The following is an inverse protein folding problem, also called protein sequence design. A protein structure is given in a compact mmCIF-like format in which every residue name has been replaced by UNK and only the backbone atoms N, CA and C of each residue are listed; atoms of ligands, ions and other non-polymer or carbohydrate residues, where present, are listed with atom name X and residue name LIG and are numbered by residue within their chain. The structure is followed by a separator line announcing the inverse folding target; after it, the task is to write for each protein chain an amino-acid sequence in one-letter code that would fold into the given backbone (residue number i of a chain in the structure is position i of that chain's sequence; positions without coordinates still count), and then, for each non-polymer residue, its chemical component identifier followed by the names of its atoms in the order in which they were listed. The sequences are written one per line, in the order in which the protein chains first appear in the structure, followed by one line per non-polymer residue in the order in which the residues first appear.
data_IF_692349689168
#
_entry.id   IF_692349689168
#
_cell.length_a   1.000
_cell.length_b   1.000
_cell.length_c   1.000
_cell.angle_alpha   90.00
_cell.angle_beta   90.00
_cell.angle_gamma   90.00
#
_symmetry.space_group_name_H-M   'P 1'
#
loop_
_entity.id
_entity.type
_entity.pdbx_description
1 polymer ?
#
# COMPACT_ATOMS: atom_id res chain seq x y z
N UNK A 1 -16.21 -66.63 -45.59
CA UNK A 1 -15.41 -65.74 -44.10
C UNK A 1 -15.16 -64.30 -44.74
N UNK A 2 -15.80 -63.71 -43.77
CA UNK A 2 -15.53 -62.01 -43.75
C UNK A 2 -14.67 -61.77 -42.50
N UNK A 3 -14.08 -60.96 -43.10
CA UNK A 3 -12.97 -60.29 -42.06
C UNK A 3 -13.40 -58.34 -41.78
N UNK A 4 -14.07 -58.41 -40.57
CA UNK A 4 -14.51 -56.96 -40.56
C UNK A 4 -13.46 -56.22 -39.65
N UNK A 5 -13.11 -55.08 -40.17
CA UNK A 5 -11.76 -54.37 -39.84
C UNK A 5 -12.47 -53.74 -38.86
N UNK A 6 -12.33 -53.34 -37.48
CA UNK A 6 -12.61 -52.52 -36.71
C UNK A 6 -11.63 -51.19 -36.86
N UNK A 7 -12.02 -50.24 -37.23
CA UNK A 7 -11.19 -48.97 -36.87
C UNK A 7 -11.18 -48.33 -36.14
N UNK A 8 -10.35 -48.36 -35.40
CA UNK A 8 -10.07 -47.40 -34.05
C UNK A 8 -9.41 -45.88 -34.26
N UNK A 9 -10.80 -44.85 -34.07
CA UNK A 9 -10.09 -43.23 -33.78
C UNK A 9 -9.55 -43.39 -32.60
N UNK A 10 -8.57 -42.63 -32.48
CA UNK A 10 -8.17 -42.00 -30.89
C UNK A 10 -8.37 -40.98 -31.36
N UNK A 11 -8.97 -40.05 -30.32
CA UNK A 11 -9.62 -38.85 -30.23
C UNK A 11 -8.14 -38.48 -29.30
N UNK A 12 -7.37 -37.44 -29.89
CA UNK A 12 -6.55 -36.55 -29.49
C UNK A 12 -7.12 -35.39 -29.03
N UNK A 13 -7.43 -35.31 -27.86
CA UNK A 13 -7.86 -34.62 -26.31
C UNK A 13 -6.98 -32.95 -26.33
N UNK A 14 -6.47 -32.40 -27.29
CA UNK A 14 -5.99 -31.23 -27.29
C UNK A 14 -6.19 -30.39 -25.59
N UNK A 15 -5.59 -30.61 -24.40
CA UNK A 15 -5.87 -29.61 -23.30
C UNK A 15 -4.98 -28.58 -23.65
N UNK A 16 -5.61 -26.90 -24.13
CA UNK A 16 -5.55 -25.93 -23.94
C UNK A 16 -5.18 -26.09 -22.01
N UNK A 17 -3.77 -25.74 -22.34
CA UNK A 17 -3.24 -25.45 -20.93
C UNK A 17 -3.09 -23.70 -20.98
N UNK A 18 -4.71 -22.86 -20.39
CA UNK A 18 -4.27 -21.85 -20.37
C UNK A 18 -3.19 -21.12 -19.36
N UNK A 19 -2.25 -20.79 -20.19
CA UNK A 19 -1.36 -19.79 -18.88
C UNK A 19 -2.48 -18.99 -18.38
N UNK A 20 -2.46 -19.13 -17.63
CA UNK A 20 -3.29 -17.41 -16.40
C UNK A 20 -2.17 -16.66 -16.75
N UNK A 21 -2.26 -15.50 -17.34
CA UNK A 21 -1.41 -14.24 -17.10
C UNK A 21 -1.16 -14.04 -16.06
N UNK A 22 -0.58 -13.69 -15.25
CA UNK A 22 -0.29 -13.42 -13.84
C UNK A 22 -0.85 -11.58 -13.90
N UNK A 23 -2.05 -11.57 -13.24
CA UNK A 23 -2.87 -10.50 -13.27
C UNK A 23 -1.58 -8.93 -12.52
N UNK A 24 -1.49 -8.24 -13.53
CA UNK A 24 -0.53 -7.09 -13.06
C UNK A 24 -1.58 -6.30 -12.28
N UNK A 25 -0.52 -5.39 -11.61
CA UNK A 25 -0.79 -3.96 -10.71
C UNK A 25 -2.54 -3.45 -11.94
N UNK A 26 -3.52 -3.06 -11.96
CA UNK A 26 -4.70 -2.50 -12.46
C UNK A 26 -4.51 -0.90 -11.75
N UNK A 27 -4.43 0.13 -12.49
CA UNK A 27 -4.28 1.63 -12.29
C UNK A 27 -5.82 1.73 -11.75
N UNK A 28 -6.64 1.26 -13.11
CA UNK A 28 -7.95 1.84 -12.70
C UNK A 28 -8.81 1.24 -12.04
N UNK A 29 -8.18 -0.02 -11.44
CA UNK A 29 -8.59 -1.03 -10.18
C UNK A 29 -8.45 -0.08 -8.96
N UNK A 30 -6.98 0.57 -8.80
CA UNK A 30 -6.88 1.32 -7.89
C UNK A 30 -7.13 2.57 -7.92
N UNK A 31 -7.62 3.02 -8.95
CA UNK A 31 -8.43 4.38 -8.91
C UNK A 31 -9.99 4.32 -8.74
N UNK A 32 -10.39 3.40 -8.83
CA UNK A 32 -11.79 3.15 -8.34
C UNK A 32 -11.82 2.23 -7.19
N UNK A 33 -11.16 1.85 -6.49
CA UNK A 33 -10.85 1.86 -4.68
C UNK A 33 -10.61 3.12 -4.32
N UNK A 34 -10.20 3.95 -4.90
CA UNK A 34 -9.91 5.24 -4.30
C UNK A 34 -10.93 5.90 -4.40
N UNK A 35 -11.96 5.73 -5.35
CA UNK A 35 -12.90 6.80 -5.73
C UNK A 35 -13.84 6.21 -4.50
N UNK A 36 -13.95 5.20 -4.20
CA UNK A 36 -15.01 4.51 -3.04
C UNK A 36 -14.39 4.89 -1.14
N UNK A 37 -13.04 4.90 -1.60
CA UNK A 37 -12.30 5.47 -0.39
C UNK A 37 -13.18 7.08 0.08
N UNK A 38 -12.71 7.91 -0.95
CA UNK A 38 -12.75 9.00 -1.22
C UNK A 38 -14.32 9.28 -0.64
N UNK A 39 -15.33 8.56 -1.13
CA UNK A 39 -17.16 8.52 -0.91
C UNK A 39 -17.22 8.47 -0.17
N UNK A 40 -16.55 8.13 1.35
CA UNK A 40 -17.13 8.85 2.55
C UNK A 40 -16.40 9.95 2.97
N UNK A 41 -16.22 10.58 2.27
CA UNK A 41 -15.39 12.03 2.69
C UNK A 41 -14.88 12.13 3.41
N UNK A 42 -14.92 13.36 4.26
CA UNK A 42 -13.84 14.01 5.56
C UNK A 42 -13.78 12.22 6.47
N UNK A 43 -12.74 12.20 6.91
CA UNK A 43 -12.58 10.71 7.61
C UNK A 43 -11.46 10.89 8.61
N UNK A 44 -11.42 11.98 9.70
CA UNK A 44 -10.10 12.30 10.47
C UNK A 44 -10.26 11.54 11.53
N UNK A 45 -9.35 10.33 12.14
CA UNK A 45 -9.36 9.84 13.05
C UNK A 45 -10.37 10.00 14.29
N UNK A 46 -10.93 8.29 14.47
CA UNK A 46 -12.09 8.24 15.40
C UNK A 46 -13.39 8.99 14.74
N UNK A 47 -13.82 9.14 13.31
CA UNK A 47 -14.86 10.14 12.84
C UNK A 47 -15.63 8.64 12.78
N UNK A 48 -17.30 8.81 12.95
CA UNK A 48 -18.08 8.10 12.02
C UNK A 48 -17.25 7.81 10.46
N UNK A 49 -17.29 8.42 9.38
CA UNK A 49 -16.77 8.21 8.64
C UNK A 49 -15.65 7.52 8.32
N UNK A 50 -14.41 7.53 9.40
CA UNK A 50 -13.35 6.66 9.23
C UNK A 50 -14.05 5.52 9.59
N UNK A 51 -14.42 5.02 10.92
CA UNK A 51 -14.89 3.73 11.00
C UNK A 51 -15.91 2.95 10.20
N UNK A 52 -16.60 3.75 9.06
CA UNK A 52 -17.15 2.95 7.84
C UNK A 52 -15.94 2.51 7.32
N UNK A 53 -15.30 3.98 6.83
CA UNK A 53 -13.84 3.17 5.81
C UNK A 53 -13.06 2.39 5.98
N UNK A 54 -12.57 2.17 7.93
CA UNK A 54 -12.18 1.32 8.34
C UNK A 54 -12.67 -0.79 7.91
N UNK A 55 -14.56 -0.46 8.19
CA UNK A 55 -15.30 -1.72 7.63
C UNK A 55 -15.25 -2.20 6.60
N UNK A 56 -14.99 -0.72 5.43
CA UNK A 56 -15.00 -0.92 3.44
C UNK A 56 -13.99 -1.96 3.24
N UNK A 57 -12.87 -1.17 4.06
CA UNK A 57 -11.04 -2.00 3.90
C UNK A 57 -11.36 -3.35 4.50
N UNK A 58 -11.85 -3.68 5.51
CA UNK A 58 -11.90 -5.18 6.01
C UNK A 58 -12.58 -5.82 4.92
N UNK A 59 -14.03 -5.43 5.09
CA UNK A 59 -14.53 -6.25 4.05
C UNK A 59 -14.24 -6.11 1.97
N UNK A 60 -12.99 -5.80 1.55
CA UNK A 60 -12.57 -5.84 0.69
C UNK A 60 -11.64 -6.63 0.63
N UNK A 61 -10.88 -6.66 1.74
CA UNK A 61 -9.24 -7.67 2.41
C UNK A 61 -10.11 -8.99 2.40
N UNK A 62 -11.17 -8.98 3.09
CA UNK A 62 -11.94 -10.75 3.15
C UNK A 62 -12.34 -11.32 1.68
N UNK A 63 -12.32 -10.33 0.79
CA UNK A 63 -12.58 -11.20 -0.21
C UNK A 63 -11.26 -11.96 -1.03
N UNK A 64 -10.12 -11.34 -0.65
CA UNK A 64 -8.63 -11.61 -1.10
C UNK A 64 -8.36 -12.80 0.04
N UNK A 65 -8.77 -13.59 0.85
CA UNK A 65 -8.49 -14.74 1.81
C UNK A 65 -7.06 -14.04 2.29
N UNK A 66 -6.83 -12.96 2.56
CA UNK A 66 -5.59 -13.11 3.89
C UNK A 66 -5.72 -13.03 4.83
N UNK A 67 -5.40 -12.94 5.78
CA UNK A 67 -5.16 -13.08 7.45
C UNK A 67 -5.31 -11.39 7.60
N UNK A 68 -6.39 -10.81 8.59
CA UNK A 68 -6.56 -9.66 8.78
C UNK A 68 -6.21 -9.94 10.16
N UNK A 69 -5.37 -8.70 10.42
CA UNK A 69 -5.30 -8.44 11.72
C UNK A 69 -6.07 -6.48 12.35
N UNK A 70 -6.85 -6.53 12.93
CA UNK A 70 -7.07 -5.59 13.40
C UNK A 70 -6.20 -5.03 14.66
N UNK A 71 -5.76 -3.82 14.91
CA UNK A 71 -4.71 -3.17 15.44
C UNK A 71 -5.43 -2.20 16.25
N UNK A 72 -6.10 -2.20 16.75
CA UNK A 72 -6.98 -1.11 17.57
C UNK A 72 -6.36 -0.54 19.01
N UNK A 73 -6.57 0.81 19.17
CA UNK A 73 -5.09 1.34 19.72
C UNK A 73 -5.91 2.85 20.25
N UNK A 74 -5.29 3.59 21.24
CA UNK A 74 -5.76 4.75 21.98
C UNK A 74 -4.99 5.70 21.98
N UNK A 75 -4.88 6.53 21.21
CA UNK A 75 -4.10 7.90 20.91
C UNK A 75 -3.90 9.30 21.65
N UNK A 76 -3.42 9.84 22.28
CA UNK A 76 -3.71 10.95 22.99
C UNK A 76 -3.30 12.56 22.08
N UNK A 77 -3.89 13.29 21.63
CA UNK A 77 -3.94 14.05 20.72
C UNK A 77 -4.78 15.08 21.29
N UNK A 78 -4.31 16.45 20.25
CA UNK A 78 -4.87 17.41 20.61
C UNK A 78 -6.15 17.40 21.05
N UNK A 79 -7.11 17.09 20.45
CA UNK A 79 -8.56 16.76 21.00
C UNK A 79 -8.69 15.85 21.76
N UNK A 80 -7.91 15.58 22.81
CA UNK A 80 -8.36 14.18 23.87
C UNK A 80 -7.77 13.12 22.89
N UNK A 81 -8.60 11.99 23.91
CA UNK A 81 -7.97 10.57 23.69
C UNK A 81 -9.08 9.77 22.67
N UNK A 82 -8.24 9.58 21.37
CA UNK A 82 -8.80 8.77 20.14
C UNK A 82 -8.61 7.47 20.34
N UNK A 83 -9.76 6.94 20.06
CA UNK A 83 -9.62 5.80 19.32
C UNK A 83 -9.49 5.56 17.91
N UNK A 84 -8.08 4.79 17.56
CA UNK A 84 -8.13 4.33 15.96
C UNK A 84 -7.79 2.83 16.25
N UNK A 85 -7.27 2.79 14.69
CA UNK A 85 -7.21 1.17 14.16
C UNK A 85 -6.45 1.35 12.70
N UNK A 86 -5.39 0.34 12.86
CA UNK A 86 -4.65 0.20 11.51
C UNK A 86 -4.92 -1.19 11.34
N UNK A 87 -5.26 -1.34 10.42
CA UNK A 87 -5.55 -2.56 9.67
C UNK A 87 -5.10 -3.16 8.84
N UNK A 88 -4.30 -4.44 8.62
CA UNK A 88 -3.20 -5.25 8.53
C UNK A 88 -3.58 -6.44 7.67
N UNK A 89 -3.35 -6.09 6.53
CA UNK A 89 -3.66 -7.40 5.66
C UNK A 89 -2.14 -8.55 5.53
N UNK A 90 -2.28 -9.64 6.42
CA UNK A 90 -1.06 -10.38 5.49
C UNK A 90 -1.32 -11.52 4.92
N UNK A 91 -0.49 -11.76 4.08
CA UNK A 91 -0.39 -12.71 2.99
C UNK A 91 0.81 -13.99 3.20
N UNK A 92 0.50 -14.59 3.84
CA UNK A 92 1.59 -15.77 4.23
C UNK A 92 2.36 -16.21 3.39
N UNK A 93 3.88 -15.83 3.38
CA UNK A 93 4.59 -16.82 2.45
C UNK A 93 4.95 -18.44 2.91
N UNK A 94 5.65 -19.02 1.76
CA UNK A 94 6.01 -20.38 1.90
C UNK A 94 7.27 -20.76 2.15
N UNK A 95 7.97 -19.65 2.50
CA UNK A 95 9.88 -19.94 2.45
C UNK A 95 10.10 -20.15 4.16
N UNK A 96 11.12 -21.00 4.19
CA UNK A 96 11.41 -21.42 5.40
C UNK A 96 11.80 -20.11 6.51
N UNK A 97 12.56 -19.68 6.31
CA UNK A 97 12.74 -18.39 6.84
C UNK A 97 12.06 -17.46 7.19
N UNK A 98 10.83 -17.46 7.14
CA UNK A 98 9.97 -16.26 7.62
C UNK A 98 10.15 -15.19 7.48
N UNK A 99 10.45 -14.52 6.62
CA UNK A 99 11.25 -12.94 6.38
C UNK A 99 9.56 -12.30 5.86
N UNK A 100 9.51 -11.14 5.82
CA UNK A 100 8.67 -10.40 5.85
C UNK A 100 8.50 -9.09 4.82
N UNK A 101 7.84 -8.77 4.23
CA UNK A 101 7.87 -7.35 3.40
C UNK A 101 6.60 -6.87 3.66
N UNK A 102 6.66 -5.44 3.98
CA UNK A 102 5.48 -4.55 4.75
C UNK A 102 5.49 -3.45 3.42
N UNK A 103 4.40 -3.23 2.82
CA UNK A 103 3.66 -2.19 2.38
C UNK A 103 3.08 -1.16 2.75
N UNK A 104 3.10 -0.07 2.81
CA UNK A 104 2.39 0.56 3.99
C UNK A 104 1.61 2.11 3.41
N UNK A 105 0.44 2.60 3.83
CA UNK A 105 0.18 4.13 3.83
C UNK A 105 -0.93 4.08 4.56
N UNK A 106 -1.58 5.34 4.83
CA UNK A 106 -2.52 5.65 5.63
C UNK A 106 -4.11 5.95 4.95
N UNK A 107 -5.07 5.55 5.17
CA UNK A 107 -6.77 6.11 4.96
C UNK A 107 -7.19 7.08 5.84
N UNK A 108 -6.61 7.76 6.76
CA UNK A 108 -7.42 8.79 7.32
C UNK A 108 -7.61 10.07 6.65
N UNK A 109 -8.14 11.18 6.86
CA UNK A 109 -7.69 12.57 6.39
C UNK A 109 -7.73 13.46 7.14
N UNK A 110 -6.48 14.51 7.50
CA UNK A 110 -6.62 15.61 8.02
C UNK A 110 -7.41 16.38 9.08
N UNK A 111 -7.59 16.59 10.02
CA UNK A 111 -8.72 17.09 10.76
C UNK A 111 -8.97 18.64 10.02
N UNK A 112 -9.89 18.92 9.64
CA UNK A 112 -9.92 20.25 9.02
C UNK A 112 -11.34 20.29 10.09
N UNK A 113 -11.68 21.22 11.00
CA UNK A 113 -12.74 21.74 11.31
C UNK A 113 -13.62 22.55 10.62
N UNK A 114 -15.03 22.16 9.72
CA UNK A 114 -15.99 22.86 8.62
C UNK A 114 -15.47 23.27 7.29
N UNK A 115 -14.20 22.11 7.26
CA UNK A 115 -13.89 21.98 5.73
C UNK A 115 -14.26 20.41 4.93
N UNK A 116 -14.07 21.04 3.48
CA UNK A 116 -14.83 19.14 2.86
C UNK A 116 -13.38 18.77 2.47
N UNK A 117 -12.14 18.33 3.17
CA UNK A 117 -11.40 17.83 2.60
C UNK A 117 -11.48 16.24 2.37
N UNK A 118 -11.53 15.65 1.23
CA UNK A 118 -11.60 14.16 1.34
C UNK A 118 -10.60 13.31 0.90
N UNK A 119 -9.13 14.02 0.80
CA UNK A 119 -7.89 13.56 0.79
C UNK A 119 -8.04 12.44 -0.16
N UNK A 120 -8.13 13.14 -1.77
CA UNK A 120 -8.28 12.10 -2.75
C UNK A 120 -6.77 11.43 -3.01
N UNK A 121 -5.88 12.20 -2.60
CA UNK A 121 -4.25 11.61 -3.44
C UNK A 121 -3.87 11.88 -1.62
N UNK A 122 -4.08 12.49 -0.58
CA UNK A 122 -3.86 12.28 0.94
C UNK A 122 -4.53 11.23 1.34
N UNK A 123 -3.78 10.56 1.64
CA UNK A 123 -4.77 8.75 1.71
C UNK A 123 -5.30 7.94 1.26
N UNK A 124 -6.30 9.04 0.36
CA UNK A 124 -7.22 8.20 -0.64
C UNK A 124 -6.44 7.20 -1.61
N UNK A 125 -5.21 7.50 -2.18
CA UNK A 125 -4.56 7.15 -3.31
C UNK A 125 -3.84 5.83 -2.84
N UNK A 126 -3.04 6.21 -1.59
CA UNK A 126 -2.66 5.22 -0.83
C UNK A 126 -3.37 3.83 -0.07
N UNK A 127 -4.53 4.20 0.15
CA UNK A 127 -5.40 3.11 0.64
C UNK A 127 -6.10 2.46 -0.83
N UNK A 128 -6.36 2.84 -2.21
CA UNK A 128 -6.87 2.60 -3.23
C UNK A 128 -5.71 1.57 -3.68
N UNK A 129 -4.59 1.89 -3.85
CA UNK A 129 -3.21 1.14 -4.26
C UNK A 129 -2.83 -0.35 -3.31
N UNK A 130 -3.12 -0.08 -1.93
CA UNK A 130 -3.01 -1.11 -1.04
C UNK A 130 -3.99 -2.41 -1.68
N UNK A 131 -5.29 -1.79 -1.73
CA UNK A 131 -6.48 -2.89 -1.90
C UNK A 131 -5.98 -3.19 -3.86
N UNK A 132 -5.89 -2.53 -3.88
CA UNK A 132 -5.33 -3.07 -5.67
C UNK A 132 -4.07 -4.33 -5.45
N UNK A 133 -3.26 -4.13 -4.51
CA UNK A 133 -2.06 -4.89 -4.07
C UNK A 133 -2.55 -6.23 -3.34
N UNK A 134 -3.55 -6.30 -2.45
CA UNK A 134 -4.27 -7.23 -1.88
C UNK A 134 -4.78 -8.02 -3.04
N UNK A 135 -5.64 -7.47 -3.85
CA UNK A 135 -6.20 -8.19 -5.18
C UNK A 135 -5.09 -9.00 -6.06
N UNK A 136 -3.88 -8.28 -6.38
CA UNK A 136 -3.52 -9.07 -6.81
C UNK A 136 -2.57 -10.39 -5.99
N UNK A 137 -1.92 -10.21 -4.92
CA UNK A 137 -1.38 -11.34 -4.20
C UNK A 137 -1.93 -12.04 -3.50
N UNK A 138 -3.23 -11.95 -3.30
CA UNK A 138 -4.38 -13.14 -3.21
C UNK A 138 -3.91 -14.38 -3.67
N UNK A 139 -3.63 -14.03 -5.28
CA UNK A 139 -3.41 -14.86 -6.45
C UNK A 139 -2.02 -15.36 -6.70
N UNK A 140 -1.24 -14.91 -6.30
CA UNK A 140 0.32 -15.01 -6.53
C UNK A 140 1.10 -16.06 -5.34
N UNK A 141 2.05 -16.69 -5.98
CA UNK A 141 2.81 -17.59 -4.85
C UNK A 141 4.06 -16.91 -4.39
N UNK A 142 4.18 -16.83 -3.15
CA UNK A 142 5.61 -15.96 -2.50
C UNK A 142 6.04 -16.56 -1.73
N UNK A 143 7.44 -16.03 -1.10
CA UNK A 143 8.79 -16.97 -0.52
C UNK A 143 8.30 -15.82 0.83
N UNK A 144 8.30 -14.75 0.96
CA UNK A 144 8.44 -13.96 2.20
C UNK A 144 6.88 -13.59 2.61
N UNK A 145 6.43 -13.27 4.00
CA UNK A 145 5.31 -12.90 4.20
C UNK A 145 4.97 -11.45 3.75
N UNK A 146 3.82 -11.19 3.09
CA UNK A 146 3.84 -9.77 2.96
C UNK A 146 2.86 -9.23 3.58
N UNK A 147 2.87 -8.07 4.55
CA UNK A 147 1.86 -6.95 5.21
C UNK A 147 1.73 -5.95 4.26
N UNK A 148 0.48 -5.81 4.61
CA UNK A 148 -0.04 -4.21 4.08
C UNK A 148 -0.71 -3.57 4.53
N UNK A 149 -0.72 -2.52 5.08
CA UNK A 149 -0.56 -2.24 6.75
C UNK A 149 -0.66 -0.65 5.99
N UNK A 150 -2.54 -0.54 6.34
CA UNK A 150 -3.14 0.55 6.10
C UNK A 150 -3.31 1.46 7.72
N UNK A 151 -2.46 2.45 7.40
CA UNK A 151 -2.59 3.57 8.76
C UNK A 151 -3.68 4.06 9.07
N UNK A 152 -3.87 4.17 10.44
CA UNK A 152 -4.91 5.05 11.07
C UNK A 152 -4.51 6.50 11.41
N UNK A 153 -5.03 7.63 11.59
CA UNK A 153 -3.87 8.48 12.45
C UNK A 153 -2.22 9.04 11.73
N UNK A 154 -2.57 8.91 10.64
CA UNK A 154 -1.08 9.95 10.02
C UNK A 154 -0.94 10.67 10.07
N UNK A 155 -2.35 11.70 9.94
CA UNK A 155 -2.11 13.13 9.98
C UNK A 155 -2.12 13.85 11.37
N UNK A 156 -1.81 14.75 11.70
CA UNK A 156 -1.56 15.69 12.99
C UNK A 156 -2.93 16.35 13.09
N UNK A 157 -3.50 16.34 14.21
CA UNK A 157 -4.64 16.95 14.91
C UNK A 157 -4.85 18.62 15.07
N UNK A 158 -3.26 19.00 15.00
CA UNK A 158 -2.76 20.57 15.27
C UNK A 158 -1.35 20.49 14.52
N UNK A 159 -0.31 20.87 14.98
CA UNK A 159 0.57 21.11 14.44
C UNK A 159 1.60 19.92 14.31
N UNK A 160 2.19 19.51 13.17
CA UNK A 160 2.96 18.26 13.02
C UNK A 160 4.10 18.24 13.77
N UNK A 161 4.66 17.14 14.75
CA UNK A 161 5.28 17.13 15.71
C UNK A 161 5.36 15.45 15.85
N UNK A 162 6.56 15.25 16.85
CA UNK A 162 6.54 13.95 16.97
C UNK A 162 5.42 13.64 18.19
N UNK A 163 4.96 14.13 18.11
CA UNK A 163 3.52 13.70 19.09
C UNK A 163 2.13 14.33 19.02
N UNK A 164 2.28 14.58 18.05
CA UNK A 164 0.74 14.93 17.13
C UNK A 164 1.03 15.05 15.58
N UNK A 165 0.96 13.98 14.78
CA UNK A 165 1.57 12.36 13.48
C UNK A 165 1.33 11.19 13.90
N UNK A 166 1.16 10.51 13.26
CA UNK A 166 2.10 9.08 13.14
C UNK A 166 1.75 8.33 13.71
N UNK A 167 0.63 8.45 14.26
CA UNK A 167 0.04 7.52 15.58
C UNK A 167 0.15 6.17 15.31
N UNK A 168 -0.58 5.50 14.11
CA UNK A 168 -0.78 4.64 13.45
C UNK A 168 0.59 3.93 13.30
N UNK A 169 1.55 4.28 13.17
CA UNK A 169 3.08 3.68 12.60
C UNK A 169 3.93 3.49 13.66
N UNK A 170 3.83 4.60 14.38
CA UNK A 170 4.44 4.59 15.79
C UNK A 170 3.89 3.99 16.33
N UNK A 171 2.48 3.24 16.57
CA UNK A 171 2.42 2.28 17.62
C UNK A 171 2.11 1.12 16.86
N UNK A 172 1.89 0.86 15.24
CA UNK A 172 2.63 -0.94 15.11
C UNK A 172 3.65 -0.63 15.27
N UNK A 173 5.24 0.23 14.63
CA UNK A 173 6.43 -0.17 15.12
C UNK A 173 6.48 -0.68 16.55
N UNK A 174 5.93 -0.05 17.53
CA UNK A 174 6.20 -0.60 18.84
C UNK A 174 5.88 -2.02 18.95
N UNK A 175 4.39 -2.25 18.39
CA UNK A 175 3.79 -3.36 18.82
C UNK A 175 4.82 -4.50 17.54
N UNK A 176 5.46 -4.21 17.07
CA UNK A 176 6.09 -5.39 15.88
C UNK A 176 7.34 -5.45 16.50
N UNK A 177 7.46 -4.39 17.84
CA UNK A 177 9.41 -5.05 18.02
C UNK A 177 8.69 -5.56 19.16
N UNK A 178 8.08 -5.75 19.87
CA UNK A 178 7.62 -6.87 21.37
C UNK A 178 7.20 -7.98 20.57
N UNK A 179 6.54 -7.94 19.37
CA UNK A 179 6.52 -9.54 19.03
C UNK A 179 7.24 -10.38 18.15
N UNK A 180 8.38 -9.60 17.69
CA UNK A 180 9.38 -10.24 16.89
C UNK A 180 8.87 -9.67 15.25
N UNK A 181 8.03 -9.09 14.95
CA UNK A 181 7.65 -8.94 13.67
C UNK A 181 8.96 -8.00 12.88
N UNK A 182 9.40 -6.92 13.38
CA UNK A 182 10.21 -5.73 12.92
C UNK A 182 11.52 -6.77 12.56
N UNK A 183 12.27 -7.86 13.21
CA UNK A 183 13.41 -8.65 12.98
C UNK A 183 12.96 -9.38 11.88
N UNK A 184 11.78 -9.56 11.34
CA UNK A 184 11.41 -10.31 10.07
C UNK A 184 11.45 -9.45 9.01
N UNK A 185 11.59 -8.55 9.06
CA UNK A 185 11.33 -7.37 8.06
C UNK A 185 12.45 -7.31 7.22
N UNK A 186 12.60 -7.54 5.80
CA UNK A 186 13.29 -6.66 4.92
C UNK A 186 13.17 -5.68 4.64
N UNK A 187 12.23 -5.55 4.39
CA UNK A 187 11.97 -3.89 4.00
C UNK A 187 10.87 -3.68 4.12
N UNK A 188 10.57 -2.20 3.78
CA UNK A 188 9.31 -1.08 4.36
C UNK A 188 8.94 -0.45 3.12
N UNK A 189 7.89 -0.36 2.42
CA UNK A 189 7.71 0.90 1.55
C UNK A 189 6.33 1.28 1.68
N UNK A 190 6.83 2.79 2.27
CA UNK A 190 5.00 3.58 2.39
C UNK A 190 5.07 4.10 1.44
N UNK A 191 3.98 4.42 0.87
CA UNK A 191 3.04 5.35 -0.36
C UNK A 191 2.35 6.12 0.18
N UNK A 192 2.72 7.44 -0.25
CA UNK A 192 1.66 8.13 0.10
C UNK A 192 1.43 9.46 -1.17
N UNK A 193 0.52 9.88 -1.49
CA UNK A 193 0.38 10.88 -2.56
C UNK A 193 0.42 10.64 -3.81
N UNK A 194 0.11 9.03 -4.61
CA UNK A 194 1.12 8.49 -5.26
C UNK A 194 0.16 8.60 -6.15
N UNK A 195 -1.25 9.63 -6.51
CA UNK A 195 -2.05 9.08 -7.57
C UNK A 195 -1.92 10.52 -8.43
N UNK A 196 -1.27 11.46 -8.09
CA UNK A 196 -1.34 12.61 -9.07
C UNK A 196 -1.47 12.36 -11.02
N UNK A 197 -1.65 13.10 -11.51
CA UNK A 197 -1.43 13.16 -12.69
C UNK A 197 -0.17 14.06 -13.33
N UNK A 198 0.37 14.60 -12.64
CA UNK A 198 2.22 14.86 -13.14
C UNK A 198 2.43 14.14 -11.72
N UNK A 199 2.43 12.72 -12.20
CA UNK A 199 3.26 11.83 -11.15
C UNK A 199 4.97 12.44 -11.20
N UNK A 200 5.39 12.89 -9.90
CA UNK A 200 6.76 13.10 -9.52
C UNK A 200 7.35 12.59 -8.28
N UNK A 201 8.00 11.23 -7.90
CA UNK A 201 8.21 10.83 -7.16
C UNK A 201 10.02 10.82 -6.56
N UNK A 202 10.27 12.03 -5.73
CA UNK A 202 11.65 12.12 -5.53
C UNK A 202 12.05 11.38 -4.93
N UNK A 203 13.80 11.29 -4.89
CA UNK A 203 14.17 9.93 -3.80
C UNK A 203 14.08 10.53 -2.84
N UNK A 204 13.79 9.84 -1.36
CA UNK A 204 13.41 10.37 -0.24
C UNK A 204 14.70 9.86 0.59
N UNK A 205 15.75 10.59 1.47
CA UNK A 205 17.04 10.70 1.56
C UNK A 205 17.03 10.20 3.32
N UNK A 206 16.01 10.04 3.90
CA UNK A 206 15.90 9.77 5.53
C UNK A 206 15.59 8.29 5.71
N UNK A 207 15.61 7.44 4.62
CA UNK A 207 15.38 5.96 4.33
C UNK A 207 16.54 5.26 4.07
N UNK A 208 16.37 4.22 3.87
CA UNK A 208 17.71 3.52 3.52
C UNK A 208 17.93 3.32 2.16
N UNK A 209 19.01 3.91 2.20
CA UNK A 209 20.01 3.62 0.55
C UNK A 209 19.97 2.41 -0.37
N UNK A 210 19.91 1.70 0.14
CA UNK A 210 19.96 0.24 -0.23
C UNK A 210 18.50 -0.05 -1.42
N UNK A 211 17.81 0.30 -0.45
CA UNK A 211 16.21 -0.41 -0.71
C UNK A 211 15.70 1.19 -1.51
N UNK A 212 16.19 2.04 -1.71
CA UNK A 212 15.90 3.10 -2.52
C UNK A 212 16.89 2.97 -3.75
N UNK A 213 17.72 2.58 -3.56
CA UNK A 213 18.47 2.06 -5.26
C UNK A 213 17.85 0.77 -5.59
N UNK A 214 17.69 -0.35 -4.86
CA UNK A 214 16.33 -0.91 -5.23
C UNK A 214 15.41 -0.73 -6.06
N UNK A 215 14.59 0.34 -5.88
CA UNK A 215 13.25 1.06 -6.26
C UNK A 215 13.25 1.42 -7.35
N UNK A 216 14.62 2.67 -7.39
CA UNK A 216 14.74 3.81 -8.48
C UNK A 216 15.12 2.82 -10.03
N UNK A 217 15.86 1.28 -9.60
CA UNK A 217 16.76 0.32 -10.81
C UNK A 217 15.48 0.03 -10.95
N UNK A 218 14.47 -0.34 -10.08
CA UNK A 218 13.10 -1.23 -10.70
C UNK A 218 12.43 -0.39 -11.57
N UNK A 219 12.38 0.66 -10.81
CA UNK A 219 11.79 1.75 -11.85
C UNK A 219 12.23 2.15 -13.74
N UNK A 220 13.06 2.15 -13.36
CA UNK A 220 14.05 1.96 -14.58
C UNK A 220 14.00 1.22 -15.46
N UNK A 221 14.34 -0.34 -14.92
CA UNK A 221 14.16 -1.32 -16.04
C UNK A 221 12.40 -1.52 -16.39
N UNK A 222 11.72 -1.30 -15.76
CA UNK A 222 10.33 -0.91 -16.10
C UNK A 222 9.88 -0.04 -17.58
N UNK A 223 11.02 1.29 -17.65
CA UNK A 223 10.91 1.75 -18.18
C UNK A 223 10.35 3.77 -17.58
N UNK A 224 10.21 3.30 -16.39
CA UNK A 224 9.49 4.71 -15.38
C UNK A 224 10.17 5.27 -15.04
N UNK A 225 11.71 5.52 -15.23
CA UNK A 225 12.55 6.22 -14.88
C UNK A 225 12.41 8.08 -14.84
N UNK A 226 11.33 8.53 -16.05
CA UNK A 226 10.95 9.73 -15.65
C UNK A 226 9.85 10.26 -14.63
N UNK A 227 9.26 9.01 -14.12
CA UNK A 227 8.36 9.47 -12.46
C UNK A 227 9.23 8.89 -11.65
N UNK A 228 10.21 8.52 -11.11
CA UNK A 228 10.83 8.10 -10.28
C UNK A 228 12.31 9.10 -10.04
N UNK A 229 12.72 10.37 -10.02
CA UNK A 229 13.62 11.48 -10.04
C UNK A 229 14.61 11.12 -9.10
N UNK A 230 15.51 11.92 -9.74
CA UNK A 230 16.50 12.07 -8.92
C UNK A 230 16.70 13.47 -7.64
N UNK A 231 15.97 14.22 -7.45
CA UNK A 231 15.33 15.08 -6.83
C UNK A 231 15.83 14.55 -5.25
N UNK A 232 16.14 14.89 -4.24
CA UNK A 232 16.17 14.12 -3.04
C UNK A 232 15.46 15.32 -2.11
N UNK A 233 14.28 14.56 -1.12
CA UNK A 233 14.03 15.07 -0.12
C UNK A 233 14.23 14.33 0.84
N UNK A 234 13.65 15.23 2.10
CA UNK A 234 13.45 14.12 3.51
C UNK A 234 12.07 15.22 4.20
N UNK A 235 11.60 13.83 4.08
CA UNK A 235 9.85 13.92 4.29
C UNK A 235 10.41 12.83 6.08
N UNK A 236 9.20 13.59 7.09
CA UNK A 236 8.94 12.29 8.19
C UNK A 236 7.59 12.54 7.81
N UNK A 237 7.56 10.90 7.21
CA UNK A 237 6.07 9.86 7.59
C UNK A 237 6.35 8.86 7.96
N UNK A 238 4.89 8.03 7.74
CA UNK A 238 4.94 6.97 7.95
C UNK A 238 5.81 5.96 8.28
N UNK A 239 7.34 5.65 7.44
CA UNK A 239 8.07 5.27 6.74
C UNK A 239 9.15 5.23 8.60
N UNK A 240 9.05 6.19 9.11
CA UNK A 240 9.97 6.73 10.06
C UNK A 240 10.14 6.19 11.49
N UNK A 241 9.02 5.85 11.51
CA UNK A 241 9.06 5.10 13.19
C UNK A 241 9.58 3.56 13.02
N UNK A 242 9.53 2.53 11.74
CA UNK A 242 9.88 1.56 11.30
C UNK A 242 11.61 2.12 10.75
N UNK A 243 12.56 3.41 10.14
CA UNK A 243 13.73 3.70 10.10
C UNK A 243 14.24 3.51 11.39
N UNK A 244 13.80 4.36 12.54
CA UNK A 244 14.06 4.68 13.66
C UNK A 244 14.51 3.57 14.79
N UNK A 245 13.29 2.22 14.56
CA UNK A 245 13.29 0.92 14.73
C UNK A 245 14.32 0.23 14.02
N UNK A 246 14.73 0.14 13.07
CA UNK A 246 16.23 -0.19 12.18
C UNK A 246 15.73 -1.01 11.32
N UNK A 247 14.97 -0.92 10.68
CA UNK A 247 14.27 -1.52 9.42
C UNK A 247 14.65 -0.69 8.06
N UNK A 248 15.05 -1.72 7.34
CA UNK A 248 15.63 -0.65 6.05
C UNK A 248 14.09 -0.18 5.14
N UNK A 249 13.40 1.26 5.73
CA UNK A 249 12.11 1.60 5.13
C UNK A 249 12.47 3.13 4.40
N UNK A 250 11.36 3.17 3.69
CA UNK A 250 11.51 4.03 2.39
C UNK A 250 9.89 4.66 2.42
N UNK A 251 9.95 6.03 1.77
CA UNK A 251 8.70 6.61 1.38
C UNK A 251 8.77 6.79 -0.14
N UNK A 252 7.41 6.26 -0.96
CA UNK A 252 7.30 6.83 -1.92
C UNK A 252 5.98 7.88 -1.97
N UNK A 253 6.35 9.19 -2.22
CA UNK A 253 5.70 10.51 -2.26
C UNK A 253 5.65 11.32 -3.34
N UNK A 254 4.90 11.91 -3.37
CA UNK A 254 5.15 12.64 -4.73
C UNK A 254 4.40 14.11 -3.58
N UNK A 255 5.37 14.67 -3.52
CA UNK A 255 5.21 15.92 -2.54
C UNK A 255 4.93 17.07 -2.82
N UNK A 256 5.42 17.07 -4.68
CA UNK A 256 5.23 18.49 -5.19
C UNK A 256 3.79 18.43 -5.94
N UNK A 257 2.72 18.30 -5.28
CA UNK A 257 0.98 18.16 -5.13
C UNK A 257 0.24 19.76 -4.43
N UNK A 258 0.52 20.59 -5.57
CA UNK A 258 -0.79 21.75 -5.13
C UNK A 258 -2.02 21.98 -4.66
N UNK A 259 -2.90 20.76 -4.84
CA UNK A 259 -4.02 20.55 -3.94
C UNK A 259 -3.91 20.03 -2.54
N UNK A 260 -2.78 19.57 -1.82
CA UNK A 260 -2.21 18.84 -0.74
C UNK A 260 -2.88 19.82 0.32
N UNK A 261 -3.47 19.28 1.17
CA UNK A 261 -3.87 20.11 2.38
C UNK A 261 -4.95 20.79 2.25
N UNK A 262 -5.50 21.02 0.60
CA UNK A 262 -6.63 21.87 0.34
C UNK A 262 -7.82 21.15 -0.25
N UNK A 263 -9.17 21.99 -0.22
CA UNK A 263 -10.45 21.27 -0.11
C UNK A 263 -10.97 20.62 -1.82
N UNK A 264 -9.48 20.79 -2.75
CA UNK A 264 -9.24 20.58 -4.36
C UNK A 264 -8.85 19.45 -3.92
N UNK A 265 -7.67 18.64 -3.36
CA UNK A 265 -7.85 17.26 -3.41
C UNK A 265 -8.92 16.66 -3.60
N UNK A 266 -9.13 16.13 -4.98
CA UNK A 266 -10.43 15.19 -4.83
C UNK A 266 -10.35 14.82 -6.46
N UNK A 267 -11.18 13.45 -7.08
CA UNK A 267 -10.83 13.01 -7.80
C UNK A 267 -10.09 12.92 -9.31
N UNK A 268 -10.47 14.30 -9.60
CA UNK A 268 -10.14 15.06 -11.15
C UNK A 268 -8.79 15.09 -11.06
N UNK A 269 -7.67 14.93 -9.60
CA UNK A 269 -6.60 15.80 -9.59
C UNK A 269 -6.10 14.25 -9.96
N UNK A 270 -6.55 12.62 -9.94
CA UNK A 270 -5.40 11.91 -9.88
C UNK A 270 -5.54 10.92 -11.60
N UNK A 271 -4.98 9.98 -11.62
CA UNK A 271 -4.20 9.64 -12.93
C UNK A 271 -4.64 8.02 -12.10
N UNK A 272 -5.17 7.04 -13.56
CA UNK A 272 -4.80 5.73 -13.10
C UNK A 272 -3.71 5.32 -13.58
N UNK A 273 -2.84 6.19 -14.32
CA UNK A 273 -1.61 5.43 -15.03
C UNK A 273 -0.45 5.54 -13.93
N UNK A 274 -0.54 6.64 -13.10
CA UNK A 274 0.14 7.16 -11.70
C UNK A 274 -0.30 5.81 -10.93
N UNK A 275 -0.87 6.12 -10.86
CA UNK A 275 -1.04 4.71 -9.68
C UNK A 275 -0.95 3.44 -10.38
N UNK A 276 -0.85 2.90 -11.15
CA UNK A 276 -0.33 1.73 -12.21
C UNK A 276 1.06 2.00 -12.32
N UNK A 277 1.78 2.44 -12.15
CA UNK A 277 3.17 3.10 -12.60
C UNK A 277 3.70 2.74 -11.20
N UNK A 278 3.48 3.39 -9.70
CA UNK A 278 3.75 3.25 -8.71
C UNK A 278 3.52 1.52 -8.01
N UNK A 279 2.35 1.37 -8.44
CA UNK A 279 1.78 0.01 -7.95
C UNK A 279 2.82 -1.36 -8.54
N UNK A 280 2.87 -0.75 -9.95
CA UNK A 280 3.81 -2.00 -10.76
C UNK A 280 5.32 -2.35 -10.29
N UNK A 281 5.87 -0.83 -10.14
CA UNK A 281 7.76 -0.88 -9.09
C UNK A 281 7.37 -0.79 -7.94
N UNK A 282 6.23 -1.07 -6.94
CA UNK A 282 6.07 -1.79 -5.50
C UNK A 282 5.86 -3.18 -6.22
N UNK A 283 4.92 -3.65 -6.87
CA UNK A 283 4.71 -5.34 -7.12
C UNK A 283 5.96 -5.61 -7.67
N UNK A 284 6.72 -5.09 -8.29
CA UNK A 284 8.50 -5.65 -8.99
C UNK A 284 9.00 -5.64 -7.74
N UNK A 285 9.04 -4.87 -7.16
CA UNK A 285 9.79 -4.82 -5.99
C UNK A 285 9.76 -5.86 -5.12
N UNK A 286 8.86 -5.80 -4.42
CA UNK A 286 8.58 -7.41 -3.35
C UNK A 286 9.09 -8.48 -4.14
N UNK A 287 8.70 -8.72 -5.67
CA UNK A 287 9.52 -10.24 -6.24
C UNK A 287 10.71 -10.26 -6.06
N UNK A 288 11.50 -8.86 -6.45
CA UNK A 288 13.20 -9.01 -6.24
C UNK A 288 13.43 -9.26 -4.64
N UNK A 289 13.00 -8.74 -3.92
CA UNK A 289 13.22 -8.90 -2.60
C UNK A 289 13.09 -10.30 -1.70
N UNK A 290 11.85 -11.11 -2.35
CA UNK A 290 11.84 -12.37 -2.03
C UNK A 290 12.87 -13.15 -2.90
N UNK A 291 13.87 -13.02 -3.69
CA UNK A 291 15.28 -13.81 -4.35
C UNK A 291 16.64 -12.81 -3.82
N UNK A 292 16.11 -12.19 -2.78
CA UNK A 292 17.79 -12.18 -2.16
C UNK A 292 17.99 -12.53 -0.91
#
# INVERSE_FOLDING_TARGET
MSFSKKLWIAGLVLGLAGTAVAAGVSGASALEFTRRVVAFGPRPPGSTADSALQNYIISELRKDGCEIIEDAFKAKTPQGMIAMKNIIAKFPGKGPAHRAIAITGHFDTKYFPGRKFVGANDGGSSTGLLLELARVLAHQPRIDDVYLAFFDGEEAFGEWSDTDSLYGSRHLAARWRQDGTLQRLKALINVDMIGDKNLDIPRESNGDAALNKLVWSTAADLGYKAFFTDQQIGEDDDHMPFVRAGVAAIDLIDIDYPPWHNDTDTMDKLSAQSMEIVGTVVYQVIQRLEHQ
#
